data_IF_020217784791
#
_entry.id   IF_020217784791
#
_cell.length_a   1.000
_cell.length_b   1.000
_cell.length_c   1.000
_cell.angle_alpha   90.00
_cell.angle_beta   90.00
_cell.angle_gamma   90.00
#
_symmetry.space_group_name_H-M   'P 1'
#
loop_
_entity.id
_entity.type
_entity.pdbx_description
1 polymer ?
#
# COMPACT_ATOMS: atom_id res chain seq x y z
N UNK A 1 27.24 -14.47 5.76
CA UNK A 1 28.68 -13.89 5.55
C UNK A 1 28.27 -12.07 5.34
N UNK A 2 28.86 -11.87 6.22
CA UNK A 2 28.09 -9.84 6.50
C UNK A 2 26.81 -10.22 7.56
N UNK A 3 25.88 -10.40 6.53
CA UNK A 3 24.47 -10.34 7.62
C UNK A 3 24.66 -10.86 8.44
N UNK A 4 25.18 -12.44 8.77
CA UNK A 4 24.70 -12.66 9.66
C UNK A 4 25.99 -12.54 10.68
N UNK A 5 27.05 -12.04 10.26
CA UNK A 5 27.92 -11.19 11.34
C UNK A 5 27.00 -10.17 11.92
N UNK A 6 26.57 -8.93 11.14
CA UNK A 6 26.00 -7.75 11.84
C UNK A 6 24.39 -8.50 13.13
N UNK A 7 24.11 -9.67 12.71
CA UNK A 7 22.72 -10.37 13.16
C UNK A 7 23.55 -10.61 14.59
N UNK A 8 24.48 -11.18 14.76
CA UNK A 8 25.30 -11.15 15.93
C UNK A 8 25.34 -10.11 16.66
N UNK A 9 26.09 -8.88 16.33
CA UNK A 9 26.16 -8.07 16.39
C UNK A 9 25.15 -6.87 17.66
N UNK A 10 23.90 -7.13 16.28
CA UNK A 10 22.52 -6.70 17.00
C UNK A 10 22.13 -7.73 18.32
N UNK A 11 22.05 -8.84 18.12
CA UNK A 11 22.02 -9.60 19.40
C UNK A 11 22.24 -9.15 21.05
N UNK A 12 23.03 -8.47 20.77
CA UNK A 12 24.11 -7.68 21.66
C UNK A 12 22.98 -6.94 22.77
N UNK A 13 21.75 -6.83 22.33
CA UNK A 13 20.54 -5.48 23.10
C UNK A 13 21.58 -4.97 23.36
N UNK A 14 22.88 -4.07 22.63
CA UNK A 14 23.04 -2.80 22.88
C UNK A 14 22.70 -2.05 21.98
N UNK A 15 22.70 -0.01 22.16
CA UNK A 15 22.52 0.60 20.87
C UNK A 15 23.50 0.85 20.01
N UNK A 16 23.37 0.10 18.87
CA UNK A 16 24.47 0.40 18.04
C UNK A 16 24.66 1.91 17.60
N UNK A 17 26.41 2.15 17.04
CA UNK A 17 26.36 3.02 16.27
C UNK A 17 25.96 3.47 15.31
N UNK A 18 26.20 4.72 14.87
CA UNK A 18 25.80 5.20 13.35
C UNK A 18 26.14 4.17 12.08
N UNK A 19 27.76 3.66 12.65
CA UNK A 19 28.39 3.37 11.43
C UNK A 19 27.79 1.70 11.43
N UNK A 20 27.55 1.45 12.43
CA UNK A 20 27.26 -0.18 12.83
C UNK A 20 25.81 -0.43 12.03
N UNK A 21 24.80 0.76 12.41
CA UNK A 21 23.41 0.95 11.55
C UNK A 21 23.69 0.99 10.21
N UNK A 22 24.23 1.56 9.79
CA UNK A 22 24.20 1.79 8.34
C UNK A 22 25.08 0.49 7.58
N UNK A 23 26.10 -0.13 8.38
CA UNK A 23 26.37 -1.71 7.85
C UNK A 23 25.47 -2.54 7.74
N UNK A 24 24.28 -2.76 9.10
CA UNK A 24 23.53 -3.25 8.95
C UNK A 24 22.73 -3.22 7.53
N UNK A 25 22.28 -1.57 7.72
CA UNK A 25 20.92 -1.48 6.54
C UNK A 25 22.15 -2.17 5.05
N UNK A 26 23.37 -1.39 5.13
CA UNK A 26 23.66 -1.87 3.45
C UNK A 26 23.73 -3.63 2.98
N UNK A 27 24.48 -4.55 4.38
CA UNK A 27 24.34 -5.78 4.65
C UNK A 27 22.94 -6.85 4.11
N UNK A 28 21.87 -6.38 4.68
CA UNK A 28 20.54 -6.69 4.18
C UNK A 28 20.12 -5.90 3.17
N UNK A 29 20.38 -5.24 2.42
CA UNK A 29 19.87 -4.22 1.57
C UNK A 29 20.35 -5.19 0.29
N UNK A 30 21.81 -5.63 0.41
CA UNK A 30 22.43 -6.52 -0.65
C UNK A 30 21.72 -7.93 -0.72
N UNK A 31 21.48 -8.41 0.15
CA UNK A 31 21.13 -9.70 0.64
C UNK A 31 19.45 -9.83 -0.29
N UNK A 32 19.03 -9.10 0.11
CA UNK A 32 17.83 -9.04 -0.36
C UNK A 32 17.37 -8.12 -1.48
N UNK A 33 18.20 -7.45 -2.13
CA UNK A 33 18.40 -7.15 -3.81
C UNK A 33 18.20 -7.76 -4.89
N UNK A 34 19.39 -8.78 -4.73
CA UNK A 34 19.07 -9.88 -5.95
C UNK A 34 17.93 -10.82 -6.27
N UNK A 35 17.43 -11.13 -4.73
CA UNK A 35 16.05 -11.89 -4.45
C UNK A 35 14.98 -11.24 -5.31
N UNK A 36 14.99 -9.84 -4.60
CA UNK A 36 13.80 -9.16 -5.64
C UNK A 36 13.73 -8.87 -6.94
N UNK A 37 14.94 -8.67 -7.51
CA UNK A 37 15.21 -8.28 -8.90
C UNK A 37 15.15 -10.15 -9.30
N UNK A 38 14.92 -11.09 -8.94
CA UNK A 38 14.73 -12.52 -9.64
C UNK A 38 13.11 -12.89 -9.33
N UNK A 39 12.71 -12.25 -8.23
CA UNK A 39 10.81 -12.10 -8.14
C UNK A 39 10.24 -11.72 -8.81
N UNK A 40 10.54 -10.06 -9.27
CA UNK A 40 10.10 -9.45 -10.00
C UNK A 40 10.11 -9.76 -11.56
N UNK A 41 11.60 -10.58 -12.28
CA UNK A 41 11.11 -11.06 -12.96
C UNK A 41 10.67 -12.66 -13.46
N UNK A 42 10.93 -13.28 -12.29
CA UNK A 42 10.03 -14.44 -12.50
C UNK A 42 8.59 -14.51 -12.60
N UNK A 43 7.88 -13.19 -11.62
CA UNK A 43 6.73 -12.85 -11.56
C UNK A 43 5.86 -12.19 -12.93
N UNK A 44 6.92 -11.53 -13.66
CA UNK A 44 6.58 -10.82 -14.88
C UNK A 44 6.58 -11.82 -15.81
N UNK A 45 7.55 -13.05 -15.98
CA UNK A 45 7.43 -14.12 -16.46
C UNK A 45 5.92 -15.33 -17.05
N UNK A 46 5.49 -15.19 -15.35
CA UNK A 46 4.22 -16.05 -14.85
C UNK A 46 2.95 -14.90 -15.60
N UNK A 47 2.68 -13.55 -15.69
CA UNK A 47 2.04 -13.10 -16.36
C UNK A 47 2.01 -13.45 -18.00
N UNK A 48 3.19 -13.64 -18.32
CA UNK A 48 3.11 -13.91 -19.89
C UNK A 48 2.97 -14.83 -20.50
N UNK A 49 3.22 -16.52 -19.67
CA UNK A 49 3.23 -17.85 -19.53
C UNK A 49 1.59 -18.15 -18.94
N UNK A 50 0.51 -18.47 -19.61
CA UNK A 50 -0.95 -19.13 -18.91
C UNK A 50 -0.70 -20.36 -18.14
N UNK A 51 0.81 -20.91 -18.76
CA UNK A 51 1.51 -22.63 -18.03
C UNK A 51 1.97 -22.71 -17.14
N UNK A 52 1.00 -23.44 -16.19
CA UNK A 52 1.44 -23.49 -14.59
C UNK A 52 2.84 -24.05 -14.34
N UNK A 53 3.93 -23.86 -15.20
CA UNK A 53 5.31 -24.85 -15.45
C UNK A 53 6.44 -23.72 -14.15
N UNK A 54 5.59 -22.40 -13.72
CA UNK A 54 6.79 -21.77 -13.05
C UNK A 54 6.13 -21.37 -11.71
N UNK A 55 5.06 -21.85 -10.91
CA UNK A 55 5.10 -21.59 -9.83
C UNK A 55 5.23 -21.94 -8.86
N UNK A 56 6.23 -23.32 -9.01
CA UNK A 56 6.91 -23.86 -7.89
C UNK A 56 8.05 -22.66 -7.33
N UNK A 57 8.59 -22.14 -9.04
CA UNK A 57 9.78 -21.42 -8.52
C UNK A 57 9.41 -20.31 -8.18
N UNK A 58 7.98 -19.59 -8.67
CA UNK A 58 8.11 -17.79 -7.72
C UNK A 58 7.59 -18.42 -5.94
N UNK A 59 7.29 -19.75 -5.55
CA UNK A 59 6.39 -20.01 -4.41
C UNK A 59 7.84 -20.04 -3.50
N UNK A 60 8.88 -20.71 -3.93
CA UNK A 60 10.05 -20.86 -4.05
C UNK A 60 10.89 -19.51 -3.78
N UNK A 61 11.09 -18.59 -4.35
CA UNK A 61 11.55 -17.59 -4.63
C UNK A 61 11.07 -16.38 -2.82
N UNK A 62 9.46 -16.56 -3.11
CA UNK A 62 8.70 -15.43 -2.09
C UNK A 62 8.76 -16.48 -0.55
N UNK A 63 8.70 -17.46 -0.71
CA UNK A 63 9.22 -18.46 0.98
C UNK A 63 10.61 -17.93 1.45
N UNK A 64 11.54 -17.95 0.59
CA UNK A 64 13.03 -17.15 0.98
C UNK A 64 13.27 -15.68 1.86
N UNK A 65 12.79 -14.93 0.13
CA UNK A 65 12.19 -13.82 0.65
C UNK A 65 11.37 -13.08 2.03
N UNK A 66 10.31 -14.02 1.93
CA UNK A 66 9.95 -13.95 3.61
C UNK A 66 10.50 -14.44 4.13
N UNK A 67 11.27 -15.63 4.86
CA UNK A 67 12.33 -15.66 6.03
C UNK A 67 13.58 -14.58 5.98
N UNK A 68 13.90 -14.48 5.08
CA UNK A 68 15.23 -13.26 4.97
C UNK A 68 14.57 -11.60 5.55
N UNK A 69 13.05 -11.45 5.37
CA UNK A 69 11.88 -10.34 5.85
C UNK A 69 12.20 -10.60 7.35
N UNK A 70 11.43 -11.83 7.82
CA UNK A 70 10.80 -11.83 8.82
C UNK A 70 11.87 -12.14 9.96
N UNK A 71 13.54 -12.57 9.28
CA UNK A 71 14.60 -12.42 9.92
C UNK A 71 15.01 -11.21 10.82
N UNK A 72 15.19 -10.19 9.63
CA UNK A 72 15.19 -9.04 9.55
C UNK A 72 14.44 -8.34 10.99
N UNK A 73 13.06 -8.07 10.67
CA UNK A 73 12.19 -7.45 11.61
C UNK A 73 12.10 -8.02 12.43
N UNK A 74 12.85 -9.35 13.35
CA UNK A 74 12.79 -9.94 14.43
C UNK A 74 13.88 -9.20 15.24
N UNK A 75 14.78 -9.02 14.63
CA UNK A 75 16.19 -8.14 14.93
C UNK A 75 16.00 -7.48 15.91
N UNK A 76 14.90 -6.48 14.78
CA UNK A 76 14.60 -4.83 14.63
C UNK A 76 13.41 -4.80 15.60
N UNK A 77 12.74 -5.68 16.08
CA UNK A 77 11.82 -5.69 17.26
C UNK A 77 12.44 -6.21 18.14
N UNK A 78 12.96 -6.93 18.80
CA UNK A 78 13.34 -7.79 20.10
C UNK A 78 14.21 -7.17 20.74
N UNK A 79 15.41 -6.56 19.59
CA UNK A 79 16.80 -6.17 20.03
C UNK A 79 16.74 -4.68 19.81
N UNK A 80 16.72 -3.91 18.70
CA UNK A 80 17.05 -2.91 18.30
C UNK A 80 16.36 -1.70 18.30
N UNK A 81 14.60 -1.76 18.40
CA UNK A 81 14.29 -0.89 18.68
C UNK A 81 13.78 -0.77 20.38
N UNK A 82 13.90 -1.81 21.25
CA UNK A 82 14.14 -1.15 22.65
C UNK A 82 15.63 -0.80 22.67
N UNK A 83 16.48 -1.09 22.56
CA UNK A 83 17.94 -0.39 22.61
C UNK A 83 18.04 1.27 22.20
N UNK A 84 16.81 1.33 21.29
CA UNK A 84 16.79 3.07 20.60
C UNK A 84 17.06 4.29 21.88
N UNK A 85 17.75 4.86 22.24
CA UNK A 85 17.85 5.84 23.11
C UNK A 85 17.56 7.06 22.19
N UNK A 86 18.23 7.34 21.19
CA UNK A 86 17.82 8.67 20.03
C UNK A 86 17.13 8.31 19.16
N UNK A 87 15.84 9.27 19.03
CA UNK A 87 15.14 9.99 18.29
C UNK A 87 15.19 9.28 16.95
N UNK A 88 16.67 9.40 16.57
CA UNK A 88 17.08 9.32 15.01
C UNK A 88 17.19 7.80 14.62
N UNK A 89 17.55 7.02 16.13
CA UNK A 89 17.96 5.32 16.04
C UNK A 89 16.75 4.83 15.94
N UNK A 90 15.64 5.73 16.42
CA UNK A 90 14.00 5.01 16.58
C UNK A 90 13.45 5.01 15.00
N UNK A 91 13.95 6.17 14.76
CA UNK A 91 12.91 6.53 13.04
C UNK A 91 13.79 5.68 12.03
N UNK A 92 15.01 6.29 12.17
CA UNK A 92 15.81 4.61 11.27
C UNK A 92 15.04 3.40 11.22
N UNK A 93 15.03 2.81 12.20
CA UNK A 93 14.69 1.45 12.63
C UNK A 93 13.39 1.22 12.38
N UNK A 94 12.16 2.06 12.70
CA UNK A 94 11.05 2.13 11.95
C UNK A 94 10.85 1.99 10.92
N UNK A 95 11.84 3.26 9.67
CA UNK A 95 11.96 2.94 8.37
C UNK A 95 11.99 1.63 8.01
N UNK A 96 13.20 1.24 8.52
CA UNK A 96 13.76 -0.54 8.13
C UNK A 96 12.79 -0.88 8.53
N UNK A 97 11.90 -1.51 9.25
CA UNK A 97 10.62 -2.16 9.28
C UNK A 97 9.45 -1.79 8.46
N UNK A 98 9.44 -0.85 8.25
CA UNK A 98 8.27 -0.56 6.81
C UNK A 98 8.55 -0.99 5.50
N UNK A 99 10.27 -0.68 5.31
CA UNK A 99 10.32 -0.99 4.53
C UNK A 99 10.41 -2.70 3.94
N UNK A 100 10.48 -3.74 4.96
CA UNK A 100 10.51 -4.88 4.64
C UNK A 100 9.45 -5.45 5.04
N UNK A 101 8.38 -4.92 6.19
CA UNK A 101 6.57 -5.38 5.79
C UNK A 101 6.43 -5.45 4.65
N UNK A 102 6.92 -4.37 3.60
CA UNK A 102 5.93 -3.63 2.42
C UNK A 102 6.65 -5.07 1.63
N UNK A 103 7.65 -5.44 1.92
CA UNK A 103 8.24 -6.45 0.64
C UNK A 103 7.39 -8.01 1.07
N UNK A 104 7.18 -8.39 2.06
CA UNK A 104 6.16 -9.63 3.09
C UNK A 104 4.84 -9.69 1.99
N UNK A 105 4.37 -7.95 2.30
CA UNK A 105 2.51 -7.67 2.17
C UNK A 105 2.52 -7.71 0.55
N UNK A 106 3.89 -7.40 0.06
CA UNK A 106 3.42 -7.67 -1.43
C UNK A 106 4.15 -8.82 -1.98
N UNK A 107 4.68 -9.60 -1.33
CA UNK A 107 4.92 -11.16 -2.29
C UNK A 107 3.66 -11.62 -1.82
N UNK A 108 2.68 -11.78 -0.33
CA UNK A 108 1.52 -11.75 0.06
C UNK A 108 0.29 -11.62 -0.85
N UNK A 109 0.55 -10.55 -1.55
CA UNK A 109 -0.82 -9.60 -2.39
C UNK A 109 -0.62 -10.39 -3.58
N UNK A 110 0.79 -10.54 -4.40
CA UNK A 110 0.62 -11.73 -5.60
C UNK A 110 0.57 -13.00 -5.18
N UNK A 111 0.15 -13.81 -4.25
CA UNK A 111 0.19 -15.06 -4.31
C UNK A 111 -1.32 -15.30 -4.03
N UNK A 112 -2.42 -13.97 -3.57
CA UNK A 112 -4.05 -13.77 -4.13
C UNK A 112 -4.37 -14.22 -5.47
N UNK A 113 -5.33 -15.09 -5.04
CA UNK A 113 -6.07 -15.46 -6.65
C UNK A 113 -6.78 -14.44 -7.46
N UNK A 114 -5.94 -14.51 -8.54
CA UNK A 114 -7.04 -13.21 -9.74
C UNK A 114 -8.47 -13.49 -9.56
N UNK A 115 -9.40 -15.15 -9.25
CA UNK A 115 -10.19 -15.15 -9.08
C UNK A 115 -11.39 -14.90 -8.02
N UNK A 116 -10.52 -14.38 -6.83
CA UNK A 116 -11.25 -13.84 -5.73
C UNK A 116 -11.55 -12.10 -6.02
N UNK A 117 -10.46 -11.39 -7.09
CA UNK A 117 -10.54 -10.19 -7.25
C UNK A 117 -11.36 -9.90 -8.80
N UNK A 118 -11.82 -11.06 -8.99
CA UNK A 118 -12.92 -11.18 -10.45
C UNK A 118 -14.09 -11.45 -9.86
N UNK A 119 -14.05 -11.77 -9.16
CA UNK A 119 -15.57 -12.52 -8.04
C UNK A 119 -16.38 -11.14 -7.44
N UNK A 120 -15.04 -10.74 -7.20
CA UNK A 120 -15.46 -8.90 -6.34
C UNK A 120 -15.89 -8.07 -7.42
N UNK A 121 -14.88 -7.99 -8.06
CA UNK A 121 -15.09 -6.85 -9.54
C UNK A 121 -16.45 -7.25 -10.08
N UNK A 122 -16.31 -8.37 -10.68
CA UNK A 122 -18.21 -8.86 -11.14
C UNK A 122 -19.28 -8.49 -10.34
N UNK A 123 -19.24 -8.53 -8.78
CA UNK A 123 -19.91 -8.56 -7.97
C UNK A 123 -20.30 -6.91 -8.23
N UNK A 124 -19.33 -5.65 -7.84
CA UNK A 124 -19.39 -4.06 -8.09
C UNK A 124 -19.80 -3.83 -9.58
N UNK A 125 -19.72 -4.88 -10.77
CA UNK A 125 -20.09 -4.27 -11.80
C UNK A 125 -21.83 -4.27 -12.07
N UNK A 126 -21.87 -5.75 -11.39
CA UNK A 126 -23.56 -5.73 -11.58
C UNK A 126 -24.08 -4.85 -10.39
N UNK A 127 -23.42 -4.32 -8.78
CA UNK A 127 -24.30 -3.01 -8.18
C UNK A 127 -24.45 -2.46 -9.07
N UNK A 128 -23.20 -1.64 -9.87
CA UNK A 128 -23.13 -0.35 -10.58
C UNK A 128 -24.22 -0.46 -11.59
N UNK A 129 -24.55 -1.73 -12.10
CA UNK A 129 -25.59 -2.13 -13.29
C UNK A 129 -27.10 -1.32 -13.02
N UNK A 130 -27.28 -2.63 -11.67
CA UNK A 130 -28.40 -2.18 -11.24
C UNK A 130 -28.74 -0.88 -10.78
N UNK A 131 -27.85 0.40 -10.26
CA UNK A 131 -27.92 1.30 -10.14
C UNK A 131 -28.14 2.33 -10.77
N UNK A 132 -27.52 1.88 -12.14
CA UNK A 132 -27.75 2.86 -13.51
C UNK A 132 -29.09 2.37 -14.24
N UNK A 133 -30.09 1.63 -14.08
CA UNK A 133 -30.81 0.71 -14.11
C UNK A 133 -32.01 2.21 -13.53
N UNK A 134 -31.92 2.10 -11.88
CA UNK A 134 -32.83 2.31 -11.33
C UNK A 134 -32.51 4.25 -11.30
N UNK A 135 -31.42 4.41 -11.80
CA UNK A 135 -31.39 5.64 -12.10
C UNK A 135 -31.76 6.49 -13.85
N UNK A 136 -31.94 5.59 -14.72
CA UNK A 136 -32.05 5.34 -15.78
C UNK A 136 -34.12 5.67 -15.96
N UNK A 137 -34.17 4.94 -14.99
CA UNK A 137 -35.97 4.64 -14.75
C UNK A 137 -36.57 5.78 -14.09
N UNK A 138 -35.97 6.39 -13.20
CA UNK A 138 -36.56 7.77 -11.89
C UNK A 138 -36.32 8.98 -13.56
N UNK A 139 -35.55 8.89 -14.42
CA UNK A 139 -35.53 9.79 -15.52
C UNK A 139 -36.92 9.86 -16.45
N UNK A 140 -37.87 9.22 -16.64
CA UNK A 140 -38.73 8.67 -16.99
C UNK A 140 -40.22 9.08 -16.31
N UNK A 141 -39.78 9.51 -15.40
CA UNK A 141 -41.47 8.95 -14.61
C UNK A 141 -41.54 11.19 -14.31
N UNK A 142 -40.80 11.72 -14.61
CA UNK A 142 -41.41 13.47 -14.88
C UNK A 142 -42.26 13.69 -15.94
N UNK A 143 -43.02 13.37 -16.51
CA UNK A 143 -44.15 13.29 -17.35
C UNK A 143 -45.34 13.38 -17.37
N UNK A 144 -46.02 13.53 -16.24
CA UNK A 144 -47.64 13.12 -16.33
C UNK A 144 -48.06 14.74 -15.34
N UNK A 145 -48.82 15.42 -16.33
CA UNK A 145 -49.00 16.58 -16.09
C UNK A 145 -49.84 17.40 -15.32
N UNK A 146 -49.82 18.11 -14.45
CA UNK A 146 -50.65 19.60 -14.13
C UNK A 146 -52.15 18.77 -13.33
N UNK A 147 -52.44 19.86 -12.11
CA UNK A 147 -52.09 21.31 -12.46
C UNK A 147 -52.39 22.66 -11.58
N UNK A 148 -51.75 23.89 -11.79
CA UNK A 148 -51.31 24.88 -11.37
C UNK A 148 -52.28 25.60 -10.24
N UNK A 149 -52.08 26.10 -8.49
CA UNK A 149 -52.61 27.18 -8.05
C UNK A 149 -51.34 28.14 -7.78
N UNK A 150 -51.79 29.38 -8.08
CA UNK A 150 -50.72 30.37 -7.16
C UNK A 150 -51.20 30.59 -5.62
N UNK A 151 -49.92 31.13 -4.79
CA UNK A 151 -49.98 31.87 -3.81
C UNK A 151 -48.80 32.40 -3.76
N UNK A 152 -47.96 33.58 -4.17
CA UNK A 152 -47.82 35.06 -3.36
C UNK A 152 -46.84 35.35 -2.61
N UNK A 153 -45.98 35.81 -2.42
CA UNK A 153 -45.00 37.12 -2.13
C UNK A 153 -45.07 37.33 -0.55
N UNK A 154 -43.72 36.84 0.48
CA UNK A 154 -43.09 37.89 1.20
C UNK A 154 -41.94 37.76 0.86
N UNK A 155 -41.40 39.24 1.41
CA UNK A 155 -40.17 39.99 0.99
C UNK A 155 -39.14 39.96 2.04
N UNK A 156 -37.44 40.45 1.27
CA UNK A 156 -36.16 39.95 2.33
C UNK A 156 -36.27 41.43 3.60
N UNK A 157 -34.76 41.28 4.41
CA UNK A 157 -33.71 41.33 3.68
C UNK A 157 -32.55 41.04 4.85
N UNK A 158 -31.24 40.24 4.36
CA UNK A 158 -29.99 40.94 4.44
C UNK A 158 -29.09 41.06 5.75
N UNK A 159 -28.11 40.69 5.06
CA UNK A 159 -26.34 40.92 6.00
C UNK A 159 -26.20 40.09 7.16
N UNK A 160 -24.86 39.24 7.10
CA UNK A 160 -23.76 39.60 7.54
C UNK A 160 -23.03 38.32 6.97
N UNK A 161 -21.44 38.44 7.14
CA UNK A 161 -20.04 37.75 6.21
C UNK A 161 -19.65 36.53 6.82
N UNK A 162 -19.01 35.56 6.51
CA UNK A 162 -17.98 35.33 6.78
C UNK A 162 -17.24 34.78 5.34
N UNK A 163 -16.26 35.61 4.40
CA UNK A 163 -14.98 35.54 3.64
C UNK A 163 -14.24 34.68 4.50
N UNK A 164 -13.54 32.94 3.71
CA UNK A 164 -12.98 32.87 3.42
C UNK A 164 -12.15 31.86 1.80
N UNK A 165 -11.88 33.20 1.44
CA UNK A 165 -11.23 32.66 -0.37
C UNK A 165 -10.00 31.87 0.19
N UNK A 166 -9.94 30.67 -0.81
CA UNK A 166 -8.53 30.53 -1.52
C UNK A 166 -9.19 29.52 -2.38
N UNK A 167 -8.71 29.92 -3.48
CA UNK A 167 -9.20 28.95 -4.82
C UNK A 167 -7.54 28.58 -4.98
N UNK A 168 -7.54 27.39 -5.90
CA UNK A 168 -5.65 27.13 -6.36
C UNK A 168 -4.69 26.05 -5.49
N UNK A 169 -4.99 24.96 -5.89
CA UNK A 169 -4.19 23.86 -6.20
C UNK A 169 -4.06 23.14 -7.16
N UNK A 170 -4.26 24.04 -8.40
CA UNK A 170 -4.02 23.74 -9.64
C UNK A 170 -2.85 23.80 -10.68
N UNK A 171 -1.72 23.21 -9.70
CA UNK A 171 -1.02 23.80 -10.70
C UNK A 171 0.68 22.90 -9.87
N UNK A 172 1.39 21.83 -9.97
CA UNK A 172 2.32 21.18 -9.43
C UNK A 172 2.52 19.46 -10.14
N UNK A 173 2.47 19.72 -11.61
CA UNK A 173 2.49 18.42 -12.63
C UNK A 173 2.77 18.75 -13.60
N UNK A 174 4.22 19.36 -13.65
CA UNK A 174 5.49 19.06 -14.53
C UNK A 174 6.61 19.95 -14.03
N UNK A 175 7.41 19.26 -13.91
CA UNK A 175 9.24 19.41 -14.07
C UNK A 175 9.83 18.64 -13.43
#
# INVERSE_FOLDING_TARGET
EMAESMKRVASSDQELTIEERNLLSVAYKNVIGPRRASWRIVSSIEQEEESKSNEAQVSMIESELAKICEDILDVLDKHLTPSATSGESRVFYRKMMGDYRRYIAIAELDALSEESYKDSTLIMQLLRDNLSLWTSLACMQDSTEKPAEKEEAAEAPAEEEAQICVSDFHSCANS
#
